data_IF_567116415715
#
_entry.id   IF_567116415715
#
_cell.length_a   1.000
_cell.length_b   1.000
_cell.length_c   1.000
_cell.angle_alpha   90.00
_cell.angle_beta   90.00
_cell.angle_gamma   90.00
#
_symmetry.space_group_name_H-M   'P 1'
#
loop_
_entity.id
_entity.type
_entity.pdbx_description
1 polymer ?
#
# COMPACT_ATOMS: atom_id res chain seq x y z
N UNK A 1 10.60 -14.90 -8.57
CA UNK A 1 10.16 -15.90 -7.70
C UNK A 1 8.62 -15.47 -7.89
N UNK A 2 7.79 -16.57 -8.07
CA UNK A 2 6.01 -16.97 -8.32
C UNK A 2 5.85 -16.94 -6.88
N UNK A 3 4.26 -16.53 -6.88
CA UNK A 3 3.31 -16.54 -5.89
C UNK A 3 3.46 -17.72 -5.30
N UNK A 4 3.96 -19.12 -5.61
CA UNK A 4 3.66 -20.07 -4.85
C UNK A 4 4.70 -20.69 -4.10
N UNK A 5 5.58 -19.59 -4.50
CA UNK A 5 6.64 -20.40 -3.26
C UNK A 5 6.53 -19.58 -2.20
N UNK A 6 5.86 -18.49 -1.99
CA UNK A 6 4.91 -17.62 -0.70
C UNK A 6 4.40 -18.24 0.73
N UNK A 7 3.64 -19.10 -0.54
CA UNK A 7 2.20 -20.37 0.61
C UNK A 7 3.02 -20.70 1.76
N UNK A 8 4.31 -21.52 2.02
CA UNK A 8 4.65 -22.52 2.84
C UNK A 8 4.65 -21.75 4.36
N UNK A 9 4.25 -20.39 4.59
CA UNK A 9 4.65 -19.67 5.82
C UNK A 9 3.49 -19.27 6.50
N UNK A 10 2.25 -19.34 5.73
CA UNK A 10 1.18 -19.41 6.54
C UNK A 10 0.15 -20.19 6.69
N UNK A 11 -0.04 -19.70 8.08
CA UNK A 11 -1.20 -20.99 8.52
C UNK A 11 -2.64 -21.21 8.03
N UNK A 12 -2.81 -22.25 7.67
CA UNK A 12 -4.04 -22.55 7.12
C UNK A 12 -5.27 -21.76 6.95
N UNK A 13 -5.47 -21.21 8.18
CA UNK A 13 -6.75 -20.44 8.82
C UNK A 13 -6.50 -19.25 8.07
N UNK A 14 -5.38 -18.97 7.56
CA UNK A 14 -5.00 -17.93 7.00
C UNK A 14 -5.18 -17.86 5.63
N UNK A 15 -5.12 -18.72 4.87
CA UNK A 15 -4.93 -19.17 3.69
C UNK A 15 -6.45 -18.68 3.67
N UNK A 16 -7.67 -18.89 4.33
CA UNK A 16 -9.11 -19.09 3.64
C UNK A 16 -9.09 -17.57 3.95
N UNK A 17 -9.28 -16.67 4.73
CA UNK A 17 -8.73 -15.67 5.07
C UNK A 17 -8.30 -14.40 3.98
N UNK A 18 -7.34 -15.00 3.24
CA UNK A 18 -6.23 -14.70 1.86
C UNK A 18 -7.65 -14.82 0.45
N UNK A 19 -7.74 -15.84 0.74
CA UNK A 19 -8.79 -16.63 -0.53
C UNK A 19 -10.27 -15.82 -0.88
N UNK A 20 -10.91 -15.36 0.58
CA UNK A 20 -12.19 -14.83 0.56
C UNK A 20 -11.93 -13.30 0.15
N UNK A 21 -10.61 -12.66 1.19
CA UNK A 21 -10.07 -11.16 0.90
C UNK A 21 -9.81 -11.05 -0.80
N UNK A 22 -9.59 -12.00 -1.65
CA UNK A 22 -9.05 -11.73 -2.72
C UNK A 22 -10.61 -11.82 -3.65
N UNK A 23 -11.50 -12.36 -2.94
CA UNK A 23 -13.26 -12.96 -3.68
C UNK A 23 -13.51 -11.52 -3.52
N UNK A 24 -14.02 -11.14 -2.17
CA UNK A 24 -14.18 -10.02 -2.24
C UNK A 24 -13.62 -8.60 -2.88
N UNK A 25 -12.37 -8.34 -2.87
CA UNK A 25 -11.61 -7.39 -3.35
C UNK A 25 -12.21 -7.47 -4.97
N UNK A 26 -12.26 -8.41 -6.17
CA UNK A 26 -13.23 -8.75 -6.83
C UNK A 26 -14.09 -8.03 -7.13
N UNK A 27 -15.29 -8.72 -6.11
CA UNK A 27 -16.53 -8.11 -6.10
C UNK A 27 -16.72 -6.44 -6.25
N UNK A 28 -15.63 -6.17 -4.58
CA UNK A 28 -16.10 -4.80 -5.16
C UNK A 28 -15.42 -3.70 -5.95
N UNK A 29 -14.44 -4.08 -6.50
CA UNK A 29 -13.69 -3.63 -7.92
C UNK A 29 -14.57 -3.72 -9.08
N UNK A 30 -15.11 -4.82 -9.16
CA UNK A 30 -16.61 -4.53 -9.81
C UNK A 30 -17.71 -3.37 -9.78
N UNK A 31 -18.42 -3.46 -7.97
CA UNK A 31 -19.45 -2.86 -7.91
C UNK A 31 -18.91 -0.94 -7.83
N UNK A 32 -17.62 -1.18 -7.14
CA UNK A 32 -17.30 0.36 -7.92
C UNK A 32 -17.04 0.89 -8.88
N UNK A 33 -16.63 0.24 -9.57
CA UNK A 33 -15.92 0.22 -11.23
C UNK A 33 -14.44 0.75 -11.12
N UNK A 34 -13.48 0.23 -10.18
CA UNK A 34 -12.52 0.82 -9.81
C UNK A 34 -11.59 -0.26 -11.05
N UNK A 35 -10.65 0.52 -11.38
CA UNK A 35 -10.18 0.37 -12.80
C UNK A 35 -8.76 -0.82 -12.47
N UNK A 36 -7.80 -0.64 -10.84
CA UNK A 36 -7.11 -1.46 -10.42
C UNK A 36 -6.77 -0.95 -9.00
N UNK A 37 -6.09 -1.96 -8.33
CA UNK A 37 -6.05 -2.38 -7.05
C UNK A 37 -4.80 -3.01 -7.22
N UNK A 38 -3.68 -2.44 -6.29
CA UNK A 38 -2.83 -3.66 -5.47
C UNK A 38 -3.05 -3.89 -4.13
N UNK A 39 -3.23 -5.11 -3.03
CA UNK A 39 -2.96 -5.58 -2.05
C UNK A 39 -2.15 -6.81 -1.93
N UNK A 40 -1.69 -5.82 -0.51
CA UNK A 40 -0.30 -6.40 0.06
C UNK A 40 -1.10 -7.01 1.58
N UNK A 41 -0.90 -8.24 2.15
CA UNK A 41 -0.89 -8.64 3.40
C UNK A 41 0.96 -8.65 3.95
N UNK A 42 0.75 -8.43 4.75
CA UNK A 42 2.09 -8.37 5.57
C UNK A 42 2.07 -9.27 7.56
N UNK A 43 2.66 -9.80 7.51
CA UNK A 43 2.80 -10.93 8.85
C UNK A 43 3.75 -10.99 9.63
N UNK A 44 4.06 -10.81 10.44
CA UNK A 44 5.58 -11.21 11.55
C UNK A 44 6.68 -10.37 10.60
N UNK A 45 6.58 -8.70 9.92
CA UNK A 45 7.40 -8.49 8.98
C UNK A 45 7.91 -8.62 8.00
N UNK A 46 6.82 -9.91 7.41
CA UNK A 46 6.96 -10.46 6.11
C UNK A 46 5.64 -10.42 5.13
N UNK A 47 5.85 -9.76 3.64
CA UNK A 47 4.79 -9.69 2.82
C UNK A 47 4.26 -11.50 2.66
N UNK A 48 3.52 -11.87 3.20
CA UNK A 48 2.63 -13.31 3.23
C UNK A 48 1.77 -13.24 1.86
N UNK A 49 1.08 -12.12 1.01
CA UNK A 49 0.80 -11.77 0.00
C UNK A 49 0.71 -10.39 -0.89
N UNK A 50 0.96 -10.66 -2.27
CA UNK A 50 0.70 -9.35 -2.97
C UNK A 50 0.55 -9.69 -4.17
N UNK A 51 -0.67 -8.94 -4.64
CA UNK A 51 -1.50 -8.83 -5.80
C UNK A 51 -1.83 -7.52 -6.44
N UNK A 52 -2.07 -7.56 -7.37
CA UNK A 52 -2.07 -6.74 -8.63
C UNK A 52 -3.73 -7.23 -9.23
N UNK A 53 -4.41 -5.78 -9.10
CA UNK A 53 -6.02 -6.52 -9.76
C UNK A 53 -6.51 -5.48 -11.02
N UNK A 54 -6.86 -5.66 -12.36
CA UNK A 54 -7.26 -4.63 -12.99
C UNK A 54 -6.08 -3.93 -14.09
N UNK A 55 -5.81 -3.26 -14.10
CA UNK A 55 -5.58 -1.87 -15.27
C UNK A 55 -4.44 -0.33 -14.84
N UNK A 56 -3.76 -0.69 -15.12
CA UNK A 56 -2.92 0.33 -14.62
C UNK A 56 -3.14 1.92 -15.73
N UNK A 57 -3.58 1.31 -16.73
CA UNK A 57 -4.43 2.86 -17.88
C UNK A 57 -5.47 1.95 -18.45
N UNK A 58 -6.74 2.53 -18.51
CA UNK A 58 -8.26 2.18 -18.60
C UNK A 58 -8.36 2.09 -20.58
N UNK A 59 -7.13 3.48 -20.91
CA UNK A 59 -7.27 3.42 -22.33
C UNK A 59 -6.51 2.28 -23.11
N UNK A 60 -5.12 2.16 -22.96
CA UNK A 60 -4.38 1.44 -23.54
C UNK A 60 -4.52 -0.43 -22.89
N UNK A 61 -5.22 -0.58 -21.86
CA UNK A 61 -5.54 -1.70 -20.99
C UNK A 61 -3.78 -2.39 -20.34
N UNK A 62 -3.22 -1.50 -20.14
CA UNK A 62 -2.20 -1.78 -19.67
C UNK A 62 -2.29 -2.55 -18.56
N UNK A 63 -1.53 -3.66 -18.12
CA UNK A 63 -1.91 -4.71 -16.89
C UNK A 63 -1.30 -4.04 -15.69
N UNK A 64 -1.91 -3.83 -14.32
CA UNK A 64 -1.56 -3.26 -13.05
C UNK A 64 -0.67 -4.32 -12.67
N UNK A 65 0.50 -3.91 -11.92
CA UNK A 65 1.45 -4.76 -11.34
C UNK A 65 1.95 -4.44 -9.43
N UNK A 66 2.32 -4.44 -8.81
CA UNK A 66 2.99 -4.60 -7.66
C UNK A 66 3.94 -3.23 -7.71
N UNK A 67 4.35 -3.03 -8.48
CA UNK A 67 5.19 -2.08 -9.01
C UNK A 67 5.18 -0.44 -9.20
N UNK A 68 3.82 -0.69 -9.52
CA UNK A 68 3.13 0.76 -10.47
C UNK A 68 3.15 1.44 -9.17
N UNK A 69 2.85 2.78 -9.10
CA UNK A 69 3.27 3.91 -8.42
C UNK A 69 1.97 4.36 -8.17
N UNK A 70 1.37 4.82 -7.12
CA UNK A 70 -0.09 4.99 -6.52
C UNK A 70 0.16 6.12 -6.09
N UNK A 71 -1.02 7.51 -5.94
CA UNK A 71 -0.97 8.76 -5.33
C UNK A 71 -1.26 8.07 -3.89
N UNK A 72 -0.78 8.78 -3.02
CA UNK A 72 -0.58 8.60 -1.33
C UNK A 72 -2.07 9.57 -0.59
N UNK A 73 -2.67 10.44 -1.04
CA UNK A 73 -3.39 11.02 -0.75
C UNK A 73 -2.58 12.36 0.85
N UNK A 74 -3.24 11.65 1.70
CA UNK A 74 -3.08 12.33 2.64
C UNK A 74 -1.91 11.65 3.50
N UNK A 75 -1.78 10.32 3.19
CA UNK A 75 -0.50 9.38 3.76
C UNK A 75 1.33 10.59 3.77
N UNK A 76 0.45 11.12 2.68
CA UNK A 76 2.07 12.46 2.31
C UNK A 76 2.23 12.89 3.98
N UNK A 77 1.18 13.48 4.82
CA UNK A 77 1.70 13.99 5.74
C UNK A 77 2.41 13.87 6.84
N UNK A 78 2.10 12.10 6.81
CA UNK A 78 3.44 11.37 7.87
C UNK A 78 4.72 11.52 7.39
N UNK A 79 5.06 11.65 6.31
CA UNK A 79 6.38 12.15 5.32
C UNK A 79 6.78 13.82 5.69
N UNK A 80 5.98 14.23 5.91
CA UNK A 80 5.85 15.52 6.86
C UNK A 80 6.49 15.89 7.85
N UNK A 81 5.83 15.24 8.59
CA UNK A 81 5.49 14.60 10.07
C UNK A 81 7.31 14.80 10.21
N UNK A 82 7.40 13.35 9.97
CA UNK A 82 8.27 12.58 10.11
C UNK A 82 9.52 13.71 9.36
N UNK A 83 9.66 14.11 8.10
CA UNK A 83 10.76 15.78 8.10
C UNK A 83 11.23 16.53 9.04
N UNK A 84 9.91 16.80 9.43
CA UNK A 84 9.67 17.93 10.60
C UNK A 84 10.64 17.63 11.75
N UNK A 85 9.87 16.36 12.24
CA UNK A 85 10.43 15.64 13.49
C UNK A 85 12.47 15.24 13.25
N UNK A 86 12.60 15.22 11.86
CA UNK A 86 14.24 14.75 12.06
C UNK A 86 14.95 16.44 11.71
N UNK A 87 14.21 17.30 11.20
CA UNK A 87 14.88 18.49 11.26
C UNK A 87 14.93 19.37 12.73
N UNK A 88 13.66 19.14 13.50
CA UNK A 88 14.29 19.25 14.95
C UNK A 88 14.86 18.62 15.39
N UNK A 89 15.33 17.21 15.51
CA UNK A 89 16.71 16.32 16.09
C UNK A 89 17.80 17.46 15.55
N UNK A 90 17.98 17.37 14.01
CA UNK A 90 19.16 18.53 13.77
C UNK A 90 19.09 19.56 14.31
N UNK A 91 18.52 19.82 15.28
CA UNK A 91 18.48 21.33 15.63
C UNK A 91 18.24 22.89 14.77
N UNK A 92 17.38 22.24 13.86
CA UNK A 92 17.15 22.79 12.49
C UNK A 92 15.87 24.16 12.99
N UNK A 93 15.15 23.11 13.61
CA UNK A 93 13.60 24.37 13.47
C UNK A 93 12.96 23.61 15.43
N UNK A 94 12.32 24.63 15.89
CA UNK A 94 11.80 23.80 17.55
C UNK A 94 10.71 24.01 16.97
N UNK A 95 9.42 22.59 17.60
CA UNK A 95 8.36 22.77 17.58
C UNK A 95 7.08 23.91 18.16
N UNK A 96 7.80 24.98 18.54
CA UNK A 96 7.34 25.79 19.55
C UNK A 96 7.29 27.10 19.31
N UNK A 97 8.45 27.29 17.72
CA UNK A 97 8.56 28.57 17.03
C UNK A 97 7.51 28.60 15.91
N UNK A 98 7.16 30.58 16.18
CA UNK A 98 6.27 30.53 15.05
C UNK A 98 6.64 30.33 13.69
N UNK A 99 5.46 29.51 12.84
CA UNK A 99 5.68 29.34 11.59
C UNK A 99 5.73 30.31 10.86
N UNK A 100 5.39 31.58 10.83
CA UNK A 100 6.09 33.13 9.84
C UNK A 100 7.76 33.17 10.42
N UNK A 101 8.28 32.13 10.96
CA UNK A 101 9.84 32.49 11.18
C UNK A 101 10.56 31.63 10.05
N UNK A 102 10.13 30.35 9.41
CA UNK A 102 10.52 29.72 8.27
C UNK A 102 9.65 29.87 6.66
#
# INVERSE_FOLDING_TARGET
MSAIQRRGFVEKWSQNALDYNESWLEFQMRQTKQPGCVFAVAYKGRVVFEKAYGSSDVNSGERLTPRHRFRVASHSKTFTAAAILKLRELGKLNLDDPVGRY
#
